data_IF_992009422624
#
_entry.id   IF_992009422624
#
_cell.length_a   1.000
_cell.length_b   1.000
_cell.length_c   1.000
_cell.angle_alpha   90.00
_cell.angle_beta   90.00
_cell.angle_gamma   90.00
#
_symmetry.space_group_name_H-M   'P 1'
#
loop_
_entity.id
_entity.type
_entity.pdbx_description
1 polymer ?
#
# COMPACT_ATOMS: atom_id res chain seq x y z
N UNK A 1 13.88 47.75 -9.34
CA UNK A 1 13.09 46.81 -8.47
C UNK A 1 14.47 46.34 -7.00
N UNK A 2 14.54 47.51 -6.24
CA UNK A 2 13.53 47.31 -4.81
C UNK A 2 14.80 46.35 -4.32
N UNK A 3 15.65 47.15 -3.26
CA UNK A 3 16.13 46.35 -2.19
C UNK A 3 15.38 46.63 -1.29
N UNK A 4 14.61 45.53 -0.82
CA UNK A 4 13.73 45.82 0.74
C UNK A 4 14.57 46.54 1.76
N UNK A 5 14.43 47.72 2.19
CA UNK A 5 14.73 48.83 3.13
C UNK A 5 14.40 47.69 4.52
N UNK A 6 15.19 46.86 5.03
CA UNK A 6 15.05 46.32 6.88
C UNK A 6 14.96 47.59 7.63
N UNK A 7 13.63 47.77 8.10
CA UNK A 7 12.85 48.91 8.70
C UNK A 7 14.19 49.07 10.31
N UNK A 8 15.06 49.71 10.38
CA UNK A 8 15.73 50.01 11.61
C UNK A 8 15.19 50.50 12.11
N UNK A 9 14.51 49.17 13.49
CA UNK A 9 13.68 50.71 14.29
C UNK A 9 14.59 51.21 15.21
N UNK A 10 14.17 52.56 15.28
CA UNK A 10 14.72 53.60 16.40
C UNK A 10 14.35 53.97 17.86
N UNK A 11 15.22 52.98 18.35
CA UNK A 11 15.07 52.89 19.93
C UNK A 11 16.36 52.16 21.22
N UNK A 12 17.38 52.05 20.40
CA UNK A 12 18.40 52.14 21.21
C UNK A 12 19.55 53.35 21.65
N UNK A 13 18.58 54.32 22.59
CA UNK A 13 19.52 55.50 23.11
C UNK A 13 19.33 55.91 24.53
N UNK A 14 18.82 54.58 25.34
CA UNK A 14 18.61 54.89 26.69
C UNK A 14 19.01 53.86 27.86
N UNK A 15 19.74 52.83 27.37
CA UNK A 15 20.85 51.53 28.31
C UNK A 15 22.22 52.09 28.16
N UNK A 16 22.76 53.31 28.81
CA UNK A 16 23.75 53.39 29.34
C UNK A 16 23.87 52.79 30.90
N UNK A 17 24.52 51.28 30.60
CA UNK A 17 24.67 50.70 32.71
C UNK A 17 25.35 51.54 32.97
N UNK A 18 25.30 52.84 33.69
CA UNK A 18 26.20 53.33 34.64
C UNK A 18 26.56 52.61 35.59
N UNK A 19 26.48 51.47 36.11
CA UNK A 19 27.09 50.77 37.46
C UNK A 19 28.17 49.95 37.27
N UNK A 20 28.74 49.95 38.43
CA UNK A 20 30.26 49.50 38.36
C UNK A 20 30.31 47.80 38.33
N UNK A 21 30.61 47.84 36.97
CA UNK A 21 31.31 45.96 37.10
C UNK A 21 32.28 45.51 37.83
N UNK A 22 31.89 44.27 38.11
CA UNK A 22 32.69 43.83 39.32
C UNK A 22 32.70 42.45 39.47
N UNK A 23 33.61 41.47 39.20
CA UNK A 23 33.50 40.02 38.88
C UNK A 23 33.22 39.40 40.42
N UNK A 24 33.34 39.40 41.38
CA UNK A 24 33.50 39.21 42.58
C UNK A 24 32.75 39.71 43.65
N UNK A 25 31.26 38.51 43.82
CA UNK A 25 30.82 39.76 45.26
C UNK A 25 30.89 39.98 46.64
N UNK A 26 32.37 38.57 46.43
CA UNK A 26 32.85 38.71 48.04
C UNK A 26 33.60 39.13 48.08
N UNK A 27 34.52 40.09 47.02
CA UNK A 27 35.62 41.35 47.31
C UNK A 27 34.74 42.49 47.30
N UNK A 28 33.73 42.77 46.82
CA UNK A 28 32.48 43.83 47.06
C UNK A 28 32.28 43.87 48.60
N UNK A 29 31.61 42.84 49.35
CA UNK A 29 31.81 42.74 50.37
C UNK A 29 32.64 42.83 51.78
N UNK A 30 33.86 42.37 51.22
CA UNK A 30 34.88 42.91 52.21
C UNK A 30 35.04 44.22 52.05
N UNK A 31 35.67 44.97 51.07
CA UNK A 31 35.62 46.45 50.61
C UNK A 31 34.50 46.99 51.49
N UNK A 32 32.83 46.58 51.52
CA UNK A 32 31.71 47.35 52.14
C UNK A 32 32.19 47.02 53.57
N UNK A 33 32.58 46.13 54.56
CA UNK A 33 32.75 45.68 55.46
C UNK A 33 33.81 46.97 56.20
N UNK A 34 35.35 46.74 55.24
CA UNK A 34 36.46 47.73 55.69
C UNK A 34 36.05 49.14 55.66
N UNK A 35 34.88 49.62 54.53
CA UNK A 35 34.57 51.01 54.69
C UNK A 35 33.10 51.16 55.90
N UNK A 36 32.33 50.52 55.97
CA UNK A 36 31.77 50.51 57.45
C UNK A 36 32.84 50.64 58.96
N UNK A 37 33.59 49.93 59.14
CA UNK A 37 34.59 49.98 60.20
C UNK A 37 35.21 51.39 60.38
N UNK A 38 35.49 52.37 59.28
CA UNK A 38 35.77 53.23 59.10
C UNK A 38 35.03 54.83 59.28
N UNK A 39 33.54 54.19 58.68
CA UNK A 39 32.51 54.76 58.88
C UNK A 39 31.74 55.30 60.54
N UNK A 40 32.14 53.54 61.00
CA UNK A 40 31.50 53.90 62.62
C UNK A 40 32.47 54.87 63.81
N UNK A 41 33.90 55.31 63.21
CA UNK A 41 34.24 56.39 63.59
C UNK A 41 33.91 57.94 63.09
N UNK A 42 33.38 57.99 61.95
CA UNK A 42 33.16 59.76 61.97
C UNK A 42 32.06 60.23 62.89
N UNK A 43 31.31 59.64 63.59
CA UNK A 43 30.33 60.31 64.61
C UNK A 43 31.06 60.52 65.73
N UNK A 44 32.44 60.14 66.08
CA UNK A 44 33.04 60.57 67.60
C UNK A 44 33.53 61.62 67.72
N UNK A 45 33.69 62.77 66.50
CA UNK A 45 33.96 64.21 67.37
C UNK A 45 32.63 64.85 67.04
N UNK A 46 31.74 64.82 67.45
CA UNK A 46 30.66 65.54 68.13
C UNK A 46 29.89 65.42 69.13
N UNK A 47 30.29 66.32 69.87
CA UNK A 47 29.97 66.26 71.13
C UNK A 47 28.80 66.64 71.86
N UNK A 48 27.67 67.34 70.65
CA UNK A 48 26.52 67.99 71.02
C UNK A 48 25.18 67.21 70.32
N UNK A 49 25.36 65.82 70.25
CA UNK A 49 24.38 65.06 69.70
C UNK A 49 23.99 63.82 70.66
N UNK A 50 23.12 63.70 71.88
CA UNK A 50 23.17 62.39 72.46
C UNK A 50 23.24 61.04 71.72
N UNK A 51 23.79 60.16 72.43
CA UNK A 51 24.23 58.99 72.65
C UNK A 51 23.48 58.10 71.80
N UNK A 52 22.05 58.42 72.28
CA UNK A 52 21.03 57.67 71.53
C UNK A 52 20.49 57.76 69.94
N UNK A 53 20.91 59.09 69.64
CA UNK A 53 20.08 59.56 68.49
C UNK A 53 21.37 59.73 67.75
N UNK A 54 23.23 59.62 67.92
CA UNK A 54 24.31 59.24 67.21
C UNK A 54 24.27 58.36 66.72
N UNK A 55 23.45 57.27 67.51
CA UNK A 55 23.62 55.36 67.60
C UNK A 55 22.81 54.91 65.83
N UNK A 56 21.64 55.83 66.22
CA UNK A 56 20.58 55.41 65.19
C UNK A 56 21.47 56.10 64.13
N UNK A 57 21.49 57.32 64.22
CA UNK A 57 21.77 57.81 62.83
C UNK A 57 23.44 57.16 62.26
N UNK A 58 23.59 56.86 62.98
CA UNK A 58 25.19 55.72 62.52
C UNK A 58 24.56 54.73 61.78
N UNK A 59 23.40 53.95 62.36
CA UNK A 59 22.91 52.65 61.70
C UNK A 59 22.35 52.95 60.13
N UNK A 60 21.18 53.91 60.43
CA UNK A 60 21.03 54.31 59.14
C UNK A 60 21.91 54.73 58.05
N UNK A 61 22.89 55.54 58.35
CA UNK A 61 24.33 55.80 57.66
C UNK A 61 24.66 54.71 57.23
N UNK A 62 25.04 54.03 58.09
CA UNK A 62 25.55 52.53 57.82
C UNK A 62 24.91 52.05 56.12
N UNK A 63 23.42 51.58 57.11
CA UNK A 63 22.63 50.79 55.95
C UNK A 63 22.51 51.88 54.42
N UNK A 64 21.91 52.68 54.62
CA UNK A 64 22.23 54.05 53.30
C UNK A 64 23.17 53.93 52.70
N UNK A 65 24.78 53.51 53.49
CA UNK A 65 25.71 53.58 52.41
C UNK A 65 25.92 51.76 51.72
N UNK A 66 25.55 50.67 52.39
CA UNK A 66 25.45 49.46 51.92
C UNK A 66 24.39 49.40 50.51
N UNK A 67 23.31 49.88 51.08
CA UNK A 67 22.39 49.74 49.58
C UNK A 67 22.48 50.62 48.40
N UNK A 68 23.04 51.82 48.59
CA UNK A 68 23.53 52.48 48.06
C UNK A 68 24.97 52.11 46.94
N UNK A 69 25.73 51.24 47.46
CA UNK A 69 26.57 50.47 46.83
C UNK A 69 26.26 49.72 46.35
N UNK A 70 25.44 48.44 46.78
CA UNK A 70 24.43 47.75 46.04
C UNK A 70 23.87 47.81 44.70
N UNK A 71 23.62 49.12 45.12
CA UNK A 71 22.59 49.01 43.94
C UNK A 71 23.06 49.87 42.72
N UNK A 72 24.67 50.24 42.90
CA UNK A 72 25.12 50.95 41.66
C UNK A 72 26.32 49.82 41.30
N UNK A 73 26.05 48.60 41.78
CA UNK A 73 27.25 47.69 41.24
C UNK A 73 26.74 46.31 40.71
N UNK A 74 27.04 46.31 39.69
CA UNK A 74 26.69 44.39 38.70
C UNK A 74 27.76 43.86 39.30
N UNK A 75 27.39 42.73 39.27
CA UNK A 75 28.44 41.40 39.81
C UNK A 75 27.94 40.81 38.14
N UNK A 76 29.41 40.30 37.45
CA UNK A 76 28.76 39.88 35.82
C UNK A 76 27.80 40.39 35.04
N UNK A 77 27.51 41.50 35.23
CA UNK A 77 26.35 41.77 34.20
C UNK A 77 24.75 41.51 35.11
N UNK A 78 24.81 41.05 36.23
CA UNK A 78 23.45 40.66 37.07
C UNK A 78 23.49 41.84 38.49
N UNK A 79 22.32 42.12 38.58
CA UNK A 79 22.30 42.80 39.95
C UNK A 79 22.79 42.28 41.45
N UNK A 80 22.58 43.07 42.22
CA UNK A 80 23.18 42.32 43.50
C UNK A 80 22.55 41.17 44.12
N UNK A 81 21.37 41.32 44.28
CA UNK A 81 20.67 40.29 44.79
C UNK A 81 20.62 39.04 43.61
N UNK A 82 20.63 39.13 42.46
CA UNK A 82 20.61 38.21 41.25
C UNK A 82 21.89 37.25 41.30
N UNK A 83 22.94 37.98 41.52
CA UNK A 83 24.30 37.25 41.72
C UNK A 83 24.42 36.39 42.50
N UNK A 84 24.74 35.20 42.14
CA UNK A 84 24.75 34.17 42.95
C UNK A 84 26.26 34.08 43.92
N UNK A 85 25.73 33.89 45.30
CA UNK A 85 26.66 33.93 45.99
C UNK A 85 27.53 31.93 46.29
N UNK A 86 28.47 32.55 46.39
CA UNK A 86 29.90 31.36 45.68
C UNK A 86 29.39 30.22 46.86
N UNK A 87 28.69 30.03 47.66
CA UNK A 87 28.49 29.12 48.91
C UNK A 87 27.45 28.59 49.23
N UNK A 88 26.71 28.37 47.64
CA UNK A 88 25.93 26.80 47.82
C UNK A 88 26.69 25.35 48.16
N UNK A 89 26.84 25.29 49.18
CA UNK A 89 27.58 23.97 49.44
C UNK A 89 26.65 22.76 49.46
N UNK A 90 25.46 22.82 49.47
CA UNK A 90 24.44 22.00 49.18
C UNK A 90 24.24 21.60 47.76
N UNK A 91 25.03 21.88 46.98
CA UNK A 91 25.08 21.05 45.49
C UNK A 91 26.29 19.94 45.59
N UNK A 92 27.22 19.80 46.56
CA UNK A 92 28.02 18.86 46.82
C UNK A 92 27.06 17.52 47.18
N UNK A 93 26.59 17.43 48.36
CA UNK A 93 25.46 16.18 49.28
C UNK A 93 25.05 15.58 48.16
N UNK A 94 23.91 16.48 46.94
CA UNK A 94 23.60 15.80 46.13
C UNK A 94 24.07 15.12 45.08
N UNK A 95 25.75 15.85 44.61
CA UNK A 95 26.31 14.89 43.71
C UNK A 95 26.70 13.41 44.37
N UNK A 96 27.17 13.62 45.28
CA UNK A 96 27.70 11.96 45.94
C UNK A 96 26.29 10.98 45.97
N UNK A 97 24.54 11.76 46.20
CA UNK A 97 23.58 10.76 46.13
C UNK A 97 23.80 10.30 44.79
N UNK A 98 23.91 10.78 43.68
CA UNK A 98 23.86 10.58 42.77
C UNK A 98 24.95 10.05 41.58
N UNK A 99 26.01 10.06 42.59
CA UNK A 99 27.24 9.51 42.31
C UNK A 99 27.02 7.64 42.75
N UNK A 100 26.26 7.54 43.78
CA UNK A 100 25.84 6.55 44.53
C UNK A 100 24.81 5.62 43.96
N UNK A 101 23.98 6.27 43.87
CA UNK A 101 22.03 5.70 43.05
C UNK A 101 23.24 5.08 41.49
N UNK A 102 23.52 5.92 41.03
CA UNK A 102 23.73 5.70 39.39
C UNK A 102 24.90 4.34 39.22
N UNK A 103 25.70 4.59 40.83
CA UNK A 103 26.81 3.36 40.16
C UNK A 103 25.40 2.14 41.09
N UNK A 104 24.99 2.22 41.66
CA UNK A 104 24.63 0.75 42.61
C UNK A 104 23.71 0.44 41.22
N UNK A 105 22.79 1.72 40.41
CA UNK A 105 21.96 1.04 39.38
C UNK A 105 23.14 -0.13 38.06
N UNK A 106 23.80 0.82 38.00
CA UNK A 106 24.62 0.12 36.82
C UNK A 106 25.46 -1.33 36.87
N UNK A 107 25.28 -1.62 38.47
CA UNK A 107 26.19 -3.08 38.90
C UNK A 107 24.72 -3.59 39.22
N UNK A 108 23.75 -3.24 39.64
CA UNK A 108 22.51 -4.23 39.96
C UNK A 108 21.74 -4.27 38.83
N UNK A 109 21.22 -3.46 38.45
CA UNK A 109 20.13 -3.43 37.29
C UNK A 109 20.42 -4.90 36.08
N UNK A 110 21.17 -4.41 35.68
CA UNK A 110 21.75 -5.59 34.41
C UNK A 110 21.34 -6.66 35.35
N UNK A 111 22.16 -7.49 36.26
CA UNK A 111 21.81 -8.48 36.59
C UNK A 111 20.44 -8.80 36.70
N UNK A 112 19.52 -8.06 36.82
CA UNK A 112 17.90 -7.81 37.56
C UNK A 112 17.32 -8.26 36.29
N UNK A 113 17.45 -7.61 35.35
CA UNK A 113 16.66 -7.15 33.52
C UNK A 113 17.22 -8.62 33.04
N UNK A 114 18.61 -8.97 33.26
CA UNK A 114 19.08 -10.06 32.48
C UNK A 114 18.00 -11.98 32.21
N UNK A 115 17.91 -11.76 33.89
CA UNK A 115 16.80 -13.54 33.88
C UNK A 115 15.14 -12.94 32.81
N UNK A 116 14.69 -11.62 32.75
CA UNK A 116 13.48 -11.67 32.37
C UNK A 116 13.75 -11.31 31.00
N UNK A 117 14.70 -11.49 30.46
CA UNK A 117 14.93 -10.95 28.76
C UNK A 117 15.23 -12.37 28.14
N UNK A 118 15.61 -13.44 29.13
CA UNK A 118 16.39 -14.44 29.14
C UNK A 118 15.17 -15.52 29.08
N UNK A 119 14.19 -15.22 30.05
CA UNK A 119 13.04 -16.20 29.68
C UNK A 119 11.63 -15.52 28.48
N UNK A 120 11.93 -14.19 28.50
CA UNK A 120 11.12 -13.54 27.64
C UNK A 120 11.40 -14.46 26.14
N UNK A 121 12.66 -14.42 25.79
CA UNK A 121 13.49 -14.93 24.69
C UNK A 121 12.84 -16.57 24.47
N UNK A 122 13.26 -17.07 25.58
CA UNK A 122 12.82 -18.13 25.64
C UNK A 122 11.40 -18.87 25.29
N UNK A 123 10.99 -17.99 25.89
CA UNK A 123 9.48 -18.21 25.17
C UNK A 123 8.84 -17.92 24.40
N UNK A 124 9.29 -17.02 23.43
CA UNK A 124 9.21 -16.49 22.09
C UNK A 124 9.60 -17.72 21.21
N UNK A 125 10.51 -18.21 21.44
CA UNK A 125 11.12 -19.44 20.93
C UNK A 125 10.39 -20.36 21.33
N UNK A 126 9.75 -20.99 22.23
CA UNK A 126 8.67 -21.92 22.17
C UNK A 126 7.55 -22.25 21.62
N UNK A 127 6.74 -20.46 21.47
CA UNK A 127 5.95 -19.96 20.59
C UNK A 127 6.14 -20.08 18.99
N UNK A 128 7.42 -19.93 18.67
CA UNK A 128 7.68 -20.06 17.21
C UNK A 128 7.74 -21.53 17.22
N UNK A 129 8.21 -22.12 17.76
CA UNK A 129 8.47 -24.10 17.82
C UNK A 129 6.76 -24.49 17.65
N UNK A 130 5.70 -23.62 17.95
CA UNK A 130 4.51 -24.27 17.81
C UNK A 130 4.01 -24.13 16.67
N UNK A 131 3.86 -22.74 15.73
CA UNK A 131 4.13 -22.51 14.48
C UNK A 131 4.81 -23.63 13.71
N UNK A 132 5.85 -23.56 13.83
CA UNK A 132 6.91 -24.72 12.68
C UNK A 132 6.03 -26.15 12.38
N UNK A 133 4.78 -26.43 13.12
CA UNK A 133 3.76 -27.98 13.12
C UNK A 133 2.41 -27.74 12.56
N UNK A 134 2.19 -26.31 12.26
CA UNK A 134 0.89 -26.17 11.80
C UNK A 134 0.46 -26.16 10.82
N UNK A 135 1.22 -26.03 9.52
CA UNK A 135 0.77 -25.99 8.16
C UNK A 135 1.01 -27.53 7.49
N UNK A 136 0.82 -28.47 7.21
CA UNK A 136 0.93 -29.08 6.21
C UNK A 136 0.07 -28.74 4.80
N UNK A 137 0.49 -28.08 3.78
CA UNK A 137 -0.64 -27.63 2.79
C UNK A 137 -1.71 -28.88 2.72
N UNK A 138 -2.80 -28.85 2.88
CA UNK A 138 -3.74 -29.65 2.39
C UNK A 138 -3.39 -30.30 0.70
N UNK A 139 -3.15 -31.19 0.68
CA UNK A 139 -2.62 -32.14 -0.77
C UNK A 139 -3.87 -32.16 -1.50
N UNK A 140 -3.98 -31.06 -3.09
CA UNK A 140 -5.42 -31.23 -3.72
C UNK A 140 -5.57 -32.27 -4.31
N UNK A 141 -6.32 -32.92 -3.61
CA UNK A 141 -6.60 -34.58 -4.43
C UNK A 141 -7.36 -34.15 -5.52
N UNK A 142 -7.16 -34.62 -6.60
CA UNK A 142 -8.10 -34.39 -8.22
C UNK A 142 -9.52 -34.75 -7.90
N UNK A 143 -10.80 -34.28 -8.27
CA UNK A 143 -11.98 -34.74 -8.04
C UNK A 143 -11.48 -36.07 -9.28
N UNK A 144 -12.26 -36.97 -8.80
CA UNK A 144 -11.92 -38.63 -9.57
C UNK A 144 -13.14 -38.64 -11.00
N UNK A 145 -14.21 -37.49 -10.63
CA UNK A 145 -15.08 -37.08 -11.63
C UNK A 145 -14.83 -36.16 -12.95
N UNK A 146 -14.02 -35.18 -12.26
CA UNK A 146 -13.20 -34.53 -13.63
C UNK A 146 -12.29 -34.90 -14.42
N UNK A 147 -11.26 -35.82 -13.77
CA UNK A 147 -10.66 -36.82 -14.39
C UNK A 147 -11.11 -37.80 -15.35
N UNK A 148 -12.17 -38.88 -15.41
CA UNK A 148 -13.12 -39.17 -15.80
C UNK A 148 -13.69 -38.35 -16.85
N UNK A 149 -13.96 -37.25 -16.47
CA UNK A 149 -15.09 -36.90 -17.91
C UNK A 149 -14.05 -36.36 -18.51
N UNK A 150 -12.61 -35.58 -18.30
CA UNK A 150 -11.79 -34.71 -19.30
C UNK A 150 -11.33 -36.28 -20.15
N UNK A 151 -11.14 -37.60 -19.55
CA UNK A 151 -10.18 -38.84 -19.95
C UNK A 151 -11.87 -39.39 -21.46
N UNK A 152 -12.55 -39.11 -20.81
CA UNK A 152 -13.99 -39.41 -21.92
C UNK A 152 -14.16 -38.70 -23.12
N UNK A 153 -13.97 -37.13 -23.03
CA UNK A 153 -13.98 -36.23 -24.04
C UNK A 153 -12.34 -36.45 -25.10
N UNK A 154 -11.10 -36.63 -24.79
CA UNK A 154 -10.03 -37.00 -25.04
C UNK A 154 -10.20 -38.19 -25.80
N UNK A 155 -10.75 -39.14 -25.20
CA UNK A 155 -11.24 -39.91 -25.98
C UNK A 155 -11.86 -40.12 -27.77
N UNK A 156 -12.99 -39.45 -27.15
CA UNK A 156 -14.37 -39.02 -28.08
C UNK A 156 -14.26 -38.08 -29.05
N UNK A 157 -13.36 -37.32 -28.67
CA UNK A 157 -12.80 -35.90 -29.73
C UNK A 157 -12.37 -36.39 -30.87
N UNK A 158 -10.88 -37.72 -31.05
CA UNK A 158 -10.85 -37.25 -32.10
C UNK A 158 -11.51 -38.21 -33.11
N UNK A 159 -12.22 -39.27 -32.60
CA UNK A 159 -13.73 -39.66 -33.21
C UNK A 159 -14.07 -38.98 -34.52
N UNK A 160 -15.05 -37.79 -33.30
CA UNK A 160 -15.83 -36.62 -33.71
C UNK A 160 -15.06 -35.96 -35.11
N UNK A 161 -13.65 -35.72 -34.73
CA UNK A 161 -13.00 -34.65 -35.60
C UNK A 161 -13.31 -35.34 -36.91
N UNK A 162 -12.41 -36.53 -36.85
CA UNK A 162 -12.80 -37.67 -37.92
C UNK A 162 -13.54 -37.79 -38.98
N UNK A 163 -14.80 -37.49 -38.30
CA UNK A 163 -15.98 -37.65 -38.84
C UNK A 163 -16.23 -36.43 -39.06
N UNK A 164 -16.26 -35.45 -38.87
CA UNK A 164 -16.46 -34.06 -39.27
C UNK A 164 -15.96 -33.54 -40.36
N UNK A 165 -14.20 -33.61 -40.58
CA UNK A 165 -13.41 -34.12 -41.89
C UNK A 165 -14.13 -34.66 -42.94
N UNK A 166 -14.39 -36.12 -42.84
CA UNK A 166 -15.17 -36.69 -43.81
C UNK A 166 -16.28 -35.92 -44.32
N UNK A 167 -17.56 -35.81 -43.25
CA UNK A 167 -18.71 -34.93 -43.70
C UNK A 167 -18.27 -33.72 -44.75
N UNK A 168 -17.47 -32.81 -44.26
CA UNK A 168 -17.02 -31.47 -45.14
C UNK A 168 -16.09 -32.15 -46.64
N UNK A 169 -15.43 -32.61 -46.99
CA UNK A 169 -15.29 -33.00 -47.78
C UNK A 169 -16.20 -34.09 -48.73
N UNK A 170 -17.32 -34.82 -48.26
CA UNK A 170 -18.45 -35.54 -49.03
C UNK A 170 -19.06 -34.55 -49.31
N UNK A 171 -19.37 -33.33 -48.41
CA UNK A 171 -20.25 -32.02 -48.96
C UNK A 171 -19.46 -31.12 -49.79
N UNK A 172 -18.42 -31.48 -50.15
CA UNK A 172 -17.29 -30.58 -51.33
C UNK A 172 -17.64 -31.34 -52.79
N UNK A 173 -17.43 -32.82 -52.40
CA UNK A 173 -17.92 -33.23 -53.87
C UNK A 173 -19.07 -33.57 -54.60
N UNK A 174 -20.07 -33.71 -53.36
CA UNK A 174 -21.36 -33.30 -53.78
C UNK A 174 -22.12 -31.90 -54.52
N UNK A 175 -20.85 -30.84 -53.63
CA UNK A 175 -21.18 -29.51 -54.45
C UNK A 175 -20.25 -29.06 -55.79
N UNK A 176 -19.62 -29.84 -56.25
CA UNK A 176 -18.68 -30.07 -57.68
C UNK A 176 -19.68 -31.02 -58.14
N UNK A 177 -20.25 -32.10 -57.98
CA UNK A 177 -21.26 -32.46 -58.64
C UNK A 177 -22.45 -31.74 -59.08
N UNK A 178 -23.20 -31.02 -58.05
CA UNK A 178 -24.17 -30.12 -58.33
C UNK A 178 -24.02 -29.15 -59.25
N UNK A 179 -22.80 -29.02 -59.43
CA UNK A 179 -22.57 -27.40 -60.22
C UNK A 179 -22.19 -27.80 -61.72
N UNK A 180 -21.55 -29.09 -62.00
CA UNK A 180 -21.16 -30.02 -63.06
C UNK A 180 -22.77 -29.96 -63.66
N UNK A 181 -23.88 -30.81 -63.40
CA UNK A 181 -24.99 -30.57 -63.06
C UNK A 181 -25.62 -29.71 -63.75
N UNK A 182 -25.92 -28.30 -62.85
CA UNK A 182 -25.90 -27.11 -63.20
C UNK A 182 -24.86 -26.40 -64.59
N UNK A 183 -23.82 -26.65 -64.91
CA UNK A 183 -23.22 -26.13 -65.96
C UNK A 183 -24.03 -27.25 -67.37
N UNK A 184 -24.35 -28.31 -67.19
CA UNK A 184 -25.17 -29.00 -67.90
C UNK A 184 -26.46 -28.41 -68.55
N UNK A 185 -27.10 -28.09 -67.70
CA UNK A 185 -28.56 -27.65 -68.12
C UNK A 185 -28.26 -26.02 -68.34
N UNK A 186 -27.49 -25.58 -68.71
CA UNK A 186 -27.21 -24.21 -68.41
C UNK A 186 -26.46 -23.90 -70.23
N UNK A 187 -26.01 -24.99 -70.81
CA UNK A 187 -25.69 -25.13 -72.09
C UNK A 187 -26.78 -25.12 -72.78
N UNK A 188 -26.43 -24.57 -73.94
CA UNK A 188 -28.04 -24.92 -74.99
C UNK A 188 -27.59 -26.06 -75.95
N UNK A 189 -27.90 -26.63 -76.15
CA UNK A 189 -28.09 -28.16 -78.08
C UNK A 189 -27.43 -27.20 -78.71
N UNK A 190 -26.25 -27.87 -79.35
CA UNK A 190 -25.87 -27.79 -80.51
C UNK A 190 -26.79 -27.45 -81.55
N UNK A 191 -27.08 -27.00 -83.08
CA UNK A 191 -27.67 -26.99 -83.91
C UNK A 191 -28.18 -28.16 -84.56
N UNK A 192 -26.77 -29.12 -84.41
CA UNK A 192 -26.41 -30.36 -85.09
C UNK A 192 -27.30 -31.40 -84.39
N UNK A 193 -27.34 -31.42 -82.99
CA UNK A 193 -28.14 -32.28 -82.20
C UNK A 193 -29.59 -31.86 -81.85
N UNK A 194 -29.39 -30.86 -82.11
CA UNK A 194 -31.56 -30.37 -82.34
C UNK A 194 -31.67 -30.44 -83.46
N UNK A 195 -30.92 -30.57 -84.81
CA UNK A 195 -31.46 -31.56 -86.09
C UNK A 195 -32.07 -32.67 -85.56
N UNK A 196 -30.72 -33.53 -85.60
CA UNK A 196 -31.28 -34.93 -85.04
C UNK A 196 -32.32 -35.36 -84.10
N UNK A 197 -32.50 -34.57 -82.97
CA UNK A 197 -33.25 -34.49 -81.89
C UNK A 197 -34.90 -34.26 -83.48
N UNK A 198 -35.23 -33.36 -83.53
CA UNK A 198 -36.05 -33.15 -85.13
C UNK A 198 -36.36 -33.95 -85.87
N UNK A 199 -35.63 -35.08 -86.29
CA UNK A 199 -35.59 -36.32 -87.42
C UNK A 199 -35.64 -37.36 -86.33
N UNK A 200 -35.29 -37.26 -85.31
CA UNK A 200 -35.69 -39.03 -84.57
C UNK A 200 -36.98 -38.61 -83.66
N UNK A 201 -37.15 -37.16 -82.88
CA UNK A 201 -38.28 -37.69 -82.05
C UNK A 201 -39.59 -36.28 -82.86
N UNK A 202 -38.94 -35.58 -83.33
CA UNK A 202 -40.14 -34.88 -84.44
C UNK A 202 -40.87 -35.53 -85.53
N UNK A 203 -42.55 -35.35 -84.95
CA UNK A 203 -43.30 -35.51 -85.28
C UNK A 203 -43.77 -34.51 -86.20
N UNK A 204 -43.26 -34.60 -87.88
CA UNK A 204 -44.01 -33.93 -88.62
C UNK A 204 -45.46 -33.47 -88.59
N UNK A 205 -45.96 -32.84 -87.86
CA UNK A 205 -47.27 -32.34 -88.23
C UNK A 205 -48.22 -32.84 -89.39
N UNK A 206 -49.00 -33.64 -89.36
CA UNK A 206 -50.23 -33.25 -90.19
C UNK A 206 -51.08 -34.99 -89.70
N UNK A 207 -52.60 -34.22 -89.70
CA UNK A 207 -53.44 -35.36 -89.25
C UNK A 207 -54.67 -35.50 -88.23
N UNK A 208 -55.73 -34.57 -88.01
CA UNK A 208 -56.82 -34.68 -87.06
C UNK A 208 -56.78 -35.88 -86.50
N UNK A 209 -57.01 -35.56 -85.31
CA UNK A 209 -58.13 -36.41 -84.18
C UNK A 209 -58.27 -35.68 -82.91
N UNK A 210 -59.05 -35.84 -81.96
CA UNK A 210 -58.88 -35.31 -80.73
C UNK A 210 -58.10 -35.55 -79.60
N UNK A 211 -58.06 -35.17 -78.78
CA UNK A 211 -57.15 -35.35 -77.51
C UNK A 211 -57.77 -36.42 -76.64
N UNK A 212 -57.07 -37.33 -76.27
CA UNK A 212 -57.21 -38.05 -74.88
C UNK A 212 -57.17 -37.50 -73.52
N UNK A 213 -58.05 -36.82 -72.73
CA UNK A 213 -57.57 -36.38 -71.70
C UNK A 213 -57.38 -37.55 -70.70
N UNK A 214 -56.01 -37.06 -70.24
CA UNK A 214 -55.68 -37.38 -68.64
C UNK A 214 -54.62 -38.32 -68.80
N UNK A 215 -53.00 -37.89 -68.28
CA UNK A 215 -52.65 -39.37 -67.40
C UNK A 215 -51.56 -40.00 -68.15
N UNK A 216 -50.06 -39.01 -67.78
CA UNK A 216 -49.37 -39.54 -66.53
C UNK A 216 -48.35 -38.47 -66.62
N UNK A 217 -48.54 -37.48 -65.79
CA UNK A 217 -47.46 -37.28 -65.21
C UNK A 217 -46.55 -37.97 -64.28
N UNK A 218 -45.73 -38.32 -64.97
CA UNK A 218 -44.91 -39.49 -64.45
C UNK A 218 -44.03 -38.43 -63.16
N UNK A 219 -43.94 -38.97 -62.05
CA UNK A 219 -43.18 -38.67 -60.78
C UNK A 219 -42.36 -39.88 -60.19
N UNK A 220 -41.37 -40.06 -61.19
CA UNK A 220 -40.21 -40.92 -60.87
C UNK A 220 -39.92 -40.73 -59.59
N UNK A 221 -39.46 -39.23 -59.51
CA UNK A 221 -39.17 -39.33 -57.77
C UNK A 221 -39.53 -39.69 -57.06
N UNK A 222 -41.16 -39.24 -56.96
CA UNK A 222 -42.04 -39.46 -55.55
C UNK A 222 -41.81 -40.95 -55.51
N UNK A 223 -41.88 -42.08 -56.70
CA UNK A 223 -41.42 -43.87 -56.43
C UNK A 223 -40.21 -43.64 -56.12
N UNK A 224 -39.01 -43.35 -56.16
CA UNK A 224 -37.86 -43.21 -55.82
C UNK A 224 -37.69 -43.46 -54.39
N UNK A 225 -38.55 -41.95 -53.83
CA UNK A 225 -38.21 -41.88 -52.42
C UNK A 225 -38.80 -42.48 -52.03
N UNK A 226 -40.49 -43.55 -51.89
CA UNK A 226 -41.26 -44.09 -51.11
C UNK A 226 -40.24 -45.44 -51.29
N UNK A 227 -39.81 -46.12 -52.34
CA UNK A 227 -38.68 -47.08 -52.36
C UNK A 227 -37.45 -47.08 -51.25
N UNK A 228 -37.28 -46.05 -50.94
CA UNK A 228 -35.88 -46.16 -50.55
C UNK A 228 -37.01 -46.01 -48.59
N UNK A 229 -37.71 -45.40 -48.87
CA UNK A 229 -38.53 -45.11 -47.34
C UNK A 229 -38.48 -46.77 -47.03
N UNK A 230 -39.29 -47.81 -47.81
CA UNK A 230 -39.23 -48.68 -47.00
C UNK A 230 -38.28 -49.49 -47.66
N UNK A 231 -37.33 -49.43 -47.92
CA UNK A 231 -36.54 -50.71 -47.85
C UNK A 231 -35.18 -50.20 -46.12
N UNK A 232 -35.77 -48.99 -45.44
CA UNK A 232 -35.01 -48.45 -44.13
C UNK A 232 -36.32 -48.97 -43.85
N UNK A 233 -37.21 -48.82 -43.51
CA UNK A 233 -38.45 -49.95 -42.75
C UNK A 233 -38.06 -51.40 -42.44
N UNK A 234 -37.62 -51.99 -43.77
CA UNK A 234 -37.41 -53.56 -43.49
C UNK A 234 -36.16 -53.77 -42.71
N UNK A 235 -34.98 -52.86 -42.34
CA UNK A 235 -33.89 -52.80 -42.03
C UNK A 235 -34.17 -52.41 -40.37
N UNK A 236 -34.62 -51.65 -40.49
CA UNK A 236 -35.54 -51.45 -38.60
C UNK A 236 -35.95 -52.57 -37.94
N UNK A 237 -36.76 -53.40 -38.61
CA UNK A 237 -37.70 -54.85 -37.96
C UNK A 237 -36.58 -55.68 -37.68
N UNK A 238 -35.40 -55.98 -38.49
CA UNK A 238 -34.76 -57.25 -38.54
C UNK A 238 -33.67 -57.00 -37.36
N UNK A 239 -33.79 -55.89 -36.61
CA UNK A 239 -32.60 -55.95 -35.56
C UNK A 239 -32.89 -55.63 -34.09
N UNK A 240 -33.89 -56.34 -33.75
CA UNK A 240 -34.91 -56.44 -32.41
C UNK A 240 -34.75 -57.95 -32.26
N UNK A 241 -34.51 -58.88 -32.90
CA UNK A 241 -34.45 -60.44 -32.64
C UNK A 241 -33.13 -61.08 -32.24
N UNK A 242 -32.74 -61.15 -31.60
CA UNK A 242 -30.90 -62.04 -30.58
C UNK A 242 -30.55 -61.12 -29.57
N UNK A 243 -30.87 -61.07 -29.01
CA UNK A 243 -30.37 -61.39 -27.11
C UNK A 243 -31.12 -61.81 -26.38
N UNK A 244 -31.22 -63.34 -25.95
CA UNK A 244 -31.31 -63.74 -24.90
C UNK A 244 -30.03 -64.23 -24.66
#
# INVERSE_FOLDING_TARGET
MEAEQSETSPNDETNQEYRVQVTSKKKVTELINRFKEVLNSALDGQPDISEETKRNLLQDLLHTFETAVQANVLVNGQTWEEAPDVEDTNHLEILDDTIVETTSRRSTYPKKILPYVVHALKAERKIMGLYEQTVKPDDFVKDADQERLMAEVSAAAPGVVKQAVQVIKSIDTLQKQAQGLCQVLRMTPSHASLQIHREVLGFSSQSDAPPPANGRVSQPIKRAVQEKAAAESYKKSKGIAGTD
#
